data_IF_939784754752
#
_entry.id   IF_939784754752
#
_cell.length_a   1.000
_cell.length_b   1.000
_cell.length_c   1.000
_cell.angle_alpha   90.00
_cell.angle_beta   90.00
_cell.angle_gamma   90.00
#
_symmetry.space_group_name_H-M   'P 1'
#
loop_
_entity.id
_entity.type
_entity.pdbx_description
1 polymer ?
#
# COMPACT_ATOMS: atom_id res chain seq x y z
N UNK A 1 -29.70 3.05 20.90
CA UNK A 1 -28.90 3.61 20.39
C UNK A 1 -28.83 3.39 19.19
N UNK A 2 -29.52 4.20 18.73
CA UNK A 2 -29.81 4.37 17.38
C UNK A 2 -28.12 4.38 16.10
N UNK A 3 -28.06 4.04 15.18
CA UNK A 3 -26.70 4.36 14.43
C UNK A 3 -26.48 5.57 13.75
N UNK A 4 -25.49 6.52 14.22
CA UNK A 4 -25.38 7.56 14.55
C UNK A 4 -25.17 7.41 13.02
N UNK A 5 -25.27 8.70 11.93
CA UNK A 5 -25.11 8.95 10.82
C UNK A 5 -23.88 8.66 10.34
N UNK A 6 -22.39 8.97 11.08
CA UNK A 6 -21.15 8.65 10.86
C UNK A 6 -21.65 7.14 10.64
N UNK A 7 -21.51 6.29 11.30
CA UNK A 7 -21.74 4.82 11.25
C UNK A 7 -22.20 4.59 10.30
N UNK A 8 -23.36 4.75 10.18
CA UNK A 8 -23.99 4.63 8.69
C UNK A 8 -23.09 4.71 6.93
N UNK A 9 -22.70 5.93 7.33
CA UNK A 9 -21.49 6.87 6.10
C UNK A 9 -20.66 6.05 6.24
N UNK A 10 -19.68 5.36 7.11
CA UNK A 10 -18.36 4.35 7.27
C UNK A 10 -18.44 2.99 7.17
N UNK A 11 -20.15 2.42 7.03
CA UNK A 11 -20.25 1.07 6.71
C UNK A 11 -19.96 1.55 5.53
N UNK A 12 -21.25 2.29 4.88
CA UNK A 12 -21.02 2.56 3.57
C UNK A 12 -19.93 2.49 2.62
N UNK A 13 -19.07 3.54 3.18
CA UNK A 13 -17.57 3.71 3.07
C UNK A 13 -16.64 2.42 2.55
N UNK A 14 -16.87 1.91 3.99
CA UNK A 14 -15.79 0.23 4.14
C UNK A 14 -16.75 -0.87 3.00
N UNK A 15 -17.87 -0.80 2.69
CA UNK A 15 -18.09 -1.58 1.77
C UNK A 15 -17.77 -1.35 0.36
N UNK A 16 -18.34 -0.15 -0.09
CA UNK A 16 -17.46 0.12 -1.25
C UNK A 16 -15.96 0.23 -1.56
N UNK A 17 -14.93 0.82 -1.10
CA UNK A 17 -13.48 0.43 -0.32
C UNK A 17 -13.20 -0.94 -1.01
N UNK A 18 -13.67 -1.93 0.10
CA UNK A 18 -13.26 -3.20 -0.16
C UNK A 18 -13.99 -3.70 -1.28
N UNK A 19 -15.37 -3.25 -2.07
CA UNK A 19 -15.80 -4.01 -3.03
C UNK A 19 -14.81 -3.23 -4.37
N UNK A 20 -14.09 -2.11 -4.07
CA UNK A 20 -12.96 -1.87 -5.46
C UNK A 20 -11.29 -2.50 -4.91
N UNK A 21 -11.54 -2.62 -3.75
CA UNK A 21 -9.83 -3.63 -3.45
C UNK A 21 -10.16 -4.71 -4.02
N UNK A 22 -11.41 -5.64 -3.98
CA UNK A 22 -11.75 -6.79 -4.26
C UNK A 22 -11.82 -6.64 -6.19
N UNK A 23 -12.23 -6.10 -6.94
CA UNK A 23 -12.21 -5.73 -7.74
C UNK A 23 -10.68 -5.58 -8.29
N UNK A 24 -10.40 -4.89 -7.93
CA UNK A 24 -8.14 -4.44 -8.04
C UNK A 24 -8.04 -5.68 -8.05
N UNK A 25 -8.15 -6.39 -6.94
CA UNK A 25 -7.47 -7.86 -6.90
C UNK A 25 -7.58 -9.08 -7.94
N UNK A 26 -8.98 -9.05 -8.19
CA UNK A 26 -9.21 -9.65 -9.00
C UNK A 26 -9.13 -9.67 -10.27
N UNK A 27 -8.59 -8.17 -11.06
CA UNK A 27 -7.96 -8.05 -12.03
C UNK A 27 -6.46 -8.34 -11.91
N UNK A 28 -5.66 -7.56 -11.18
CA UNK A 28 -4.89 -8.37 -10.73
C UNK A 28 -4.20 -9.97 -11.01
N UNK A 29 -5.10 -10.22 -10.27
CA UNK A 29 -5.22 -11.77 -9.86
C UNK A 29 -4.78 -12.36 -12.00
N UNK A 30 -5.91 -11.91 -12.46
CA UNK A 30 -6.43 -12.34 -13.77
C UNK A 30 -5.01 -11.78 -14.70
N UNK A 31 -4.59 -10.66 -14.77
CA UNK A 31 -3.30 -10.24 -15.42
C UNK A 31 -2.17 -10.87 -15.09
N UNK A 32 -2.15 -11.63 -13.88
CA UNK A 32 -1.05 -12.61 -12.96
C UNK A 32 -0.92 -13.78 -13.64
N UNK A 33 -2.13 -14.36 -13.84
CA UNK A 33 -2.42 -15.88 -14.57
C UNK A 33 -2.15 -16.07 -15.88
N UNK A 34 -2.54 -14.50 -16.58
CA UNK A 34 -2.33 -14.49 -17.66
C UNK A 34 -0.77 -14.59 -17.71
N UNK A 35 0.36 -13.29 -17.10
CA UNK A 35 1.27 -13.24 -16.85
C UNK A 35 2.24 -15.22 -17.18
N UNK A 36 1.84 -15.81 -15.90
CA UNK A 36 2.61 -16.71 -16.00
C UNK A 36 2.14 -17.30 -17.08
N UNK A 37 1.01 -17.85 -17.37
CA UNK A 37 0.89 -18.44 -18.70
C UNK A 37 1.24 -18.04 -19.99
N UNK A 38 2.11 -17.04 -20.03
CA UNK A 38 2.53 -16.61 -20.95
C UNK A 38 3.94 -16.83 -21.02
N UNK A 39 4.74 -16.60 -19.77
CA UNK A 39 5.84 -17.47 -19.38
C UNK A 39 6.07 -18.93 -19.41
N UNK A 40 5.21 -19.69 -18.85
CA UNK A 40 5.14 -21.15 -19.45
C UNK A 40 4.82 -21.48 -20.57
N UNK A 41 4.31 -20.84 -21.44
CA UNK A 41 3.96 -20.81 -23.14
C UNK A 41 5.42 -20.43 -23.81
N UNK A 42 6.25 -19.56 -23.13
CA UNK A 42 7.21 -18.85 -24.35
C UNK A 42 8.35 -19.93 -23.63
N UNK A 43 8.78 -20.48 -21.98
CA UNK A 43 9.95 -21.23 -21.92
C UNK A 43 9.36 -22.80 -22.39
N UNK A 44 8.15 -23.05 -22.72
CA UNK A 44 8.13 -24.04 -23.18
C UNK A 44 8.45 -24.78 -24.45
N UNK A 45 8.20 -23.20 -25.44
CA UNK A 45 8.30 -22.74 -27.37
C UNK A 45 10.03 -22.98 -27.47
N UNK A 46 10.60 -22.05 -26.14
CA UNK A 46 11.57 -21.91 -26.12
C UNK A 46 12.82 -23.45 -26.23
N UNK A 47 12.13 -24.27 -24.98
CA UNK A 47 12.48 -25.40 -24.90
C UNK A 47 12.56 -26.16 -25.74
N UNK A 48 11.30 -26.56 -26.40
CA UNK A 48 11.37 -27.16 -27.20
C UNK A 48 12.16 -26.78 -29.08
N UNK A 49 12.49 -25.79 -29.06
CA UNK A 49 13.16 -25.18 -30.02
C UNK A 49 14.49 -25.47 -30.09
N UNK A 50 15.04 -25.40 -29.01
CA UNK A 50 16.40 -25.88 -28.45
C UNK A 50 16.58 -27.59 -28.53
N UNK A 51 15.44 -28.61 -27.85
CA UNK A 51 15.75 -29.97 -28.05
C UNK A 51 15.49 -29.99 -29.45
N UNK A 52 14.65 -29.77 -30.32
CA UNK A 52 14.29 -29.32 -32.11
C UNK A 52 15.76 -29.37 -32.45
N UNK A 53 16.43 -28.66 -32.54
CA UNK A 53 17.85 -28.10 -32.73
C UNK A 53 18.97 -29.45 -32.89
N UNK A 54 18.51 -29.76 -31.23
CA UNK A 54 20.25 -30.80 -30.99
C UNK A 54 19.77 -32.33 -31.48
N UNK A 55 18.36 -32.78 -31.49
CA UNK A 55 18.03 -33.92 -31.72
C UNK A 55 16.74 -34.32 -33.45
N UNK A 56 17.99 -33.50 -34.51
CA UNK A 56 17.11 -33.40 -36.06
C UNK A 56 15.88 -33.43 -35.96
N UNK A 57 14.71 -32.44 -35.40
CA UNK A 57 13.55 -32.87 -35.52
C UNK A 57 12.66 -33.23 -34.58
N UNK A 58 13.29 -34.21 -33.50
CA UNK A 58 12.44 -35.53 -32.70
C UNK A 58 12.62 -34.22 -31.46
N UNK A 59 12.05 -33.08 -31.77
CA UNK A 59 11.77 -32.39 -30.14
C UNK A 59 10.70 -33.16 -29.09
N UNK A 60 10.72 -33.93 -28.35
CA UNK A 60 9.81 -34.22 -27.30
C UNK A 60 10.13 -33.18 -26.11
N UNK A 61 9.69 -32.75 -25.38
CA UNK A 61 9.57 -32.16 -23.91
C UNK A 61 9.95 -32.82 -22.95
N UNK A 62 10.70 -33.04 -21.99
CA UNK A 62 11.10 -33.55 -21.02
C UNK A 62 9.58 -33.68 -19.93
N UNK A 63 9.53 -34.37 -19.69
CA UNK A 63 8.56 -35.07 -18.47
C UNK A 63 8.48 -34.08 -17.05
N UNK A 64 10.18 -33.67 -16.86
CA UNK A 64 10.37 -32.79 -15.58
C UNK A 64 10.01 -31.64 -16.04
N UNK A 65 9.81 -30.52 -16.93
CA UNK A 65 9.64 -29.34 -17.27
C UNK A 65 9.08 -28.80 -16.40
N UNK A 66 7.66 -29.61 -16.55
CA UNK A 66 6.76 -28.30 -15.35
C UNK A 66 7.19 -28.48 -13.91
N UNK A 67 7.76 -29.56 -13.70
CA UNK A 67 8.20 -29.58 -12.47
C UNK A 67 9.61 -28.71 -11.76
N UNK A 68 10.12 -28.43 -13.14
CA UNK A 68 11.74 -27.65 -13.08
C UNK A 68 11.02 -25.84 -13.21
N UNK A 69 9.99 -25.65 -14.15
CA UNK A 69 9.07 -24.48 -14.21
C UNK A 69 8.75 -24.17 -12.81
N UNK A 70 7.79 -25.25 -12.29
CA UNK A 70 7.57 -24.45 -11.18
C UNK A 70 8.46 -24.26 -9.89
N UNK A 71 9.38 -24.90 -9.87
CA UNK A 71 10.66 -24.80 -8.60
C UNK A 71 10.88 -23.49 -9.32
N UNK A 72 11.66 -23.03 -10.32
CA UNK A 72 11.98 -21.89 -10.59
C UNK A 72 10.98 -20.66 -10.43
N UNK A 73 9.50 -20.93 -10.66
CA UNK A 73 9.06 -19.90 -10.30
C UNK A 73 8.41 -19.46 -8.72
N UNK A 74 8.81 -20.63 -8.29
CA UNK A 74 8.66 -20.83 -6.73
C UNK A 74 9.87 -19.93 -6.15
N UNK A 75 11.46 -20.29 -6.37
CA UNK A 75 12.07 -19.48 -6.24
C UNK A 75 12.08 -17.85 -6.63
N UNK A 76 11.99 -17.77 -8.04
CA UNK A 76 11.28 -16.56 -8.60
C UNK A 76 10.24 -15.39 -7.63
N UNK A 77 9.04 -16.28 -6.89
CA UNK A 77 8.50 -15.52 -5.95
C UNK A 77 9.00 -14.80 -4.81
N UNK A 78 10.13 -16.39 -4.07
CA UNK A 78 10.51 -15.90 -2.63
C UNK A 78 11.80 -14.99 -3.09
N UNK A 79 12.02 -15.11 -4.26
CA UNK A 79 13.27 -13.70 -4.16
C UNK A 79 12.31 -12.32 -4.62
N UNK A 80 11.43 -12.05 -4.95
CA UNK A 80 11.03 -11.40 -5.47
C UNK A 80 10.01 -10.62 -3.94
N UNK A 81 10.14 -11.94 -3.16
CA UNK A 81 9.51 -11.28 -1.62
C UNK A 81 10.61 -10.77 -1.04
N UNK A 82 12.19 -11.31 -0.86
CA UNK A 82 12.53 -11.04 -0.35
C UNK A 82 13.72 -9.69 -0.50
N UNK A 83 13.69 -9.51 -1.73
CA UNK A 83 13.62 -8.06 -2.58
C UNK A 83 12.84 -7.01 -1.95
N UNK A 84 11.49 -7.27 -2.05
CA UNK A 84 10.49 -5.66 -1.00
C UNK A 84 10.77 -6.03 0.23
N UNK A 85 11.22 -6.90 0.98
CA UNK A 85 11.97 -6.78 2.52
C UNK A 85 12.84 -5.78 2.67
N UNK A 86 14.07 -6.34 1.75
CA UNK A 86 15.18 -5.67 2.15
C UNK A 86 15.03 -4.11 0.95
N UNK A 87 14.66 -3.88 0.32
CA UNK A 87 14.46 -2.17 -0.19
C UNK A 87 13.03 -2.14 -0.85
N UNK A 88 12.25 -1.99 1.00
CA UNK A 88 10.80 -1.17 0.70
C UNK A 88 11.40 -0.22 -0.29
N UNK A 89 10.38 0.51 -1.38
CA UNK A 89 10.08 1.31 -2.59
C UNK A 89 9.89 2.73 -1.99
N UNK A 90 11.08 3.40 -0.73
CA UNK A 90 11.33 4.76 -0.77
C UNK A 90 11.48 5.49 -1.83
N UNK A 91 12.07 5.00 -2.85
CA UNK A 91 12.87 6.01 -3.54
C UNK A 91 13.13 5.27 -5.25
N UNK A 92 12.49 5.83 -6.38
CA UNK A 92 12.79 5.17 -7.67
C UNK A 92 13.88 6.42 -7.90
N UNK A 93 15.45 5.65 -8.09
CA UNK A 93 16.24 6.58 -8.58
C UNK A 93 15.84 7.11 -9.59
N UNK A 94 16.31 8.16 -10.61
CA UNK A 94 16.01 8.69 -11.49
C UNK A 94 16.93 8.23 -12.66
N UNK A 95 18.14 8.15 -12.64
CA UNK A 95 18.84 6.60 -13.25
C UNK A 95 19.17 5.04 -12.96
N UNK A 96 18.41 4.18 -13.62
CA UNK A 96 18.88 2.87 -13.50
C UNK A 96 19.74 2.63 -14.16
N UNK A 97 20.59 1.56 -13.50
CA UNK A 97 22.12 0.63 -14.88
C UNK A 97 20.78 -0.75 -15.38
N UNK A 98 21.14 -0.90 -16.66
CA UNK A 98 20.92 -1.82 -17.87
C UNK A 98 20.35 -3.11 -17.20
N UNK A 99 20.84 -3.73 -16.15
CA UNK A 99 20.90 -4.67 -15.69
C UNK A 99 19.63 -4.73 -14.34
N UNK A 100 19.15 -3.60 -14.01
CA UNK A 100 17.96 -3.88 -13.41
C UNK A 100 16.60 -3.70 -14.04
N UNK A 101 17.14 -2.85 -15.16
CA UNK A 101 15.72 -3.25 -16.43
C UNK A 101 15.63 -4.90 -16.48
N UNK A 102 16.67 -5.36 -16.87
CA UNK A 102 16.46 -7.22 -16.62
C UNK A 102 15.61 -8.21 -15.58
N UNK A 103 16.38 -7.85 -14.41
CA UNK A 103 15.94 -7.60 -13.09
C UNK A 103 13.60 -7.34 -13.10
N UNK A 104 14.03 -6.01 -13.29
CA UNK A 104 12.51 -5.62 -13.42
C UNK A 104 11.61 -6.54 -14.51
N UNK A 105 12.02 -7.08 -15.31
CA UNK A 105 11.37 -7.58 -16.21
C UNK A 105 10.73 -9.40 -15.96
N UNK A 106 12.19 -9.59 -15.48
CA UNK A 106 12.15 -10.84 -14.87
C UNK A 106 11.20 -11.29 -13.34
N UNK A 107 11.26 -10.03 -12.92
CA UNK A 107 10.50 -10.54 -11.20
C UNK A 107 9.20 -9.48 -11.20
N UNK A 108 8.77 -9.21 -12.81
CA UNK A 108 7.22 -8.26 -13.41
C UNK A 108 6.75 -9.71 -12.68
N UNK A 109 5.93 -10.80 -12.79
CA UNK A 109 5.06 -11.26 -13.01
C UNK A 109 5.12 -11.88 -11.61
N UNK A 110 6.28 -11.84 -10.99
CA UNK A 110 6.23 -12.52 -8.99
C UNK A 110 5.78 -10.98 -8.70
N UNK A 111 6.21 -10.17 -8.56
CA UNK A 111 6.05 -8.87 -8.03
C UNK A 111 4.56 -8.58 -8.31
N UNK A 112 3.96 -8.40 -9.71
CA UNK A 112 2.69 -8.30 -9.79
C UNK A 112 1.67 -9.68 -9.32
N UNK A 113 2.28 -11.21 -9.34
CA UNK A 113 1.49 -11.73 -8.29
C UNK A 113 1.21 -11.40 -6.77
N UNK A 114 2.47 -10.93 -6.33
CA UNK A 114 2.79 -10.31 -4.61
C UNK A 114 1.98 -9.03 -4.55
N UNK A 115 1.76 -7.99 -5.66
CA UNK A 115 0.77 -6.86 -5.41
C UNK A 115 -0.76 -7.56 -5.20
N UNK A 116 -1.42 -8.48 -5.66
CA UNK A 116 -2.79 -9.25 -5.04
C UNK A 116 -2.93 -9.65 -4.31
N UNK A 117 -1.96 -10.36 -3.39
CA UNK A 117 -1.71 -10.53 -2.12
C UNK A 117 -1.85 -9.51 -1.18
N UNK A 118 -1.20 -8.05 -1.06
CA UNK A 118 -0.65 -6.74 -0.99
C UNK A 118 -2.26 -6.50 -1.06
N UNK A 119 -3.03 -6.27 -1.98
CA UNK A 119 -4.11 -5.55 -2.12
C UNK A 119 -4.82 -6.28 -1.58
N UNK A 120 -5.16 -7.46 -1.36
CA UNK A 120 -6.35 -8.07 -0.71
C UNK A 120 -6.07 -8.41 1.20
N UNK A 121 -4.48 -7.80 1.39
CA UNK A 121 -4.10 -7.11 2.47
C UNK A 121 -4.92 -6.00 2.96
N UNK A 122 -5.45 -5.19 2.09
CA UNK A 122 -5.88 -3.78 2.55
C UNK A 122 -7.35 -3.81 2.59
N UNK A 123 -7.49 -5.22 2.74
CA UNK A 123 -9.11 -5.36 2.99
C UNK A 123 -9.39 -4.84 4.33
N UNK A 124 -10.47 -3.92 4.36
CA UNK A 124 -11.01 -3.02 6.04
C UNK A 124 -11.88 -4.22 6.89
N UNK A 125 -11.68 -4.46 7.71
CA UNK A 125 -12.70 -5.35 8.43
C UNK A 125 -12.81 -4.54 9.99
N UNK A 126 -13.81 -3.76 10.01
CA UNK A 126 -14.69 -3.58 11.54
C UNK A 126 -15.53 -4.72 11.62
N UNK A 127 -15.51 -5.16 12.90
CA UNK A 127 -17.06 -5.70 13.72
C UNK A 127 -17.64 -4.85 14.04
N UNK A 128 -18.83 -5.51 14.25
CA UNK A 128 -19.96 -4.50 15.16
C UNK A 128 -19.93 -3.87 15.94
N UNK A 129 -18.81 -4.64 17.00
CA UNK A 129 -18.24 -3.67 18.16
C UNK A 129 -17.44 -2.56 18.26
N UNK A 130 -15.89 -2.36 17.21
CA UNK A 130 -15.51 -1.67 16.47
C UNK A 130 -15.80 -0.31 15.96
N UNK A 131 -16.59 -0.85 15.18
CA UNK A 131 -17.96 0.00 14.11
C UNK A 131 -18.23 1.19 14.71
N UNK A 132 -18.81 1.29 16.34
CA UNK A 132 -19.28 2.62 17.18
C UNK A 132 -17.89 3.28 17.61
N UNK A 133 -17.32 2.98 18.08
CA UNK A 133 -15.89 3.56 18.35
C UNK A 133 -14.95 4.37 17.14
N UNK A 134 -15.23 3.79 16.02
CA UNK A 134 -14.52 3.92 14.65
C UNK A 134 -15.37 5.08 14.22
N UNK A 135 -16.75 5.31 14.47
CA UNK A 135 -17.34 6.13 14.82
C UNK A 135 -17.51 7.76 15.27
N UNK A 136 -17.19 7.29 16.43
CA UNK A 136 -17.30 8.30 17.61
C UNK A 136 -15.38 9.00 17.34
N UNK A 137 -14.95 8.16 16.88
CA UNK A 137 -13.67 9.30 16.43
C UNK A 137 -13.31 9.69 15.46
N UNK A 138 -14.04 9.68 14.56
CA UNK A 138 -14.48 10.23 13.20
C UNK A 138 -14.98 11.33 13.32
N UNK A 139 -15.91 11.11 14.15
CA UNK A 139 -16.97 12.57 14.42
C UNK A 139 -15.88 13.56 15.84
N UNK A 140 -15.26 12.82 16.50
CA UNK A 140 -14.24 13.59 17.13
C UNK A 140 -13.36 14.57 16.13
N UNK A 141 -12.64 14.25 15.39
CA UNK A 141 -11.78 14.21 13.99
C UNK A 141 -12.17 15.43 13.13
N UNK A 142 -13.93 15.39 13.34
CA UNK A 142 -14.38 16.26 12.73
C UNK A 142 -14.77 17.57 13.60
N UNK A 143 -15.05 17.55 14.39
CA UNK A 143 -14.93 18.45 15.97
C UNK A 143 -13.53 19.02 15.58
N UNK A 144 -12.51 18.66 16.60
CA UNK A 144 -11.42 18.83 16.71
C UNK A 144 -10.13 19.35 15.16
N UNK A 145 -10.74 18.82 14.08
CA UNK A 145 -9.48 19.01 13.16
C UNK A 145 -8.19 17.88 13.12
N UNK A 146 -8.07 17.47 14.68
CA UNK A 146 -6.84 16.38 14.87
C UNK A 146 -7.00 16.20 16.23
N UNK A 147 -6.46 14.90 16.20
CA UNK A 147 -6.60 14.03 17.33
C UNK A 147 -5.28 13.35 17.79
N UNK A 148 -4.44 13.69 19.13
CA UNK A 148 -3.10 13.20 19.30
C UNK A 148 -3.17 11.27 19.37
N UNK A 149 -2.36 10.64 19.08
CA UNK A 149 -2.21 9.37 19.08
C UNK A 149 -2.28 9.31 20.82
N UNK A 150 -1.66 9.87 21.80
CA UNK A 150 -1.33 9.53 22.76
C UNK A 150 -2.85 9.98 23.32
N UNK A 151 -3.59 10.50 22.95
CA UNK A 151 -4.86 10.35 24.23
C UNK A 151 -5.69 9.36 23.63
N UNK A 152 -5.62 8.94 21.99
CA UNK A 152 -6.53 7.22 21.78
C UNK A 152 -6.62 6.11 23.22
N UNK A 153 -5.55 5.93 23.97
CA UNK A 153 -5.55 4.97 25.12
C UNK A 153 -6.73 5.57 26.04
N UNK A 154 -7.13 6.92 25.95
CA UNK A 154 -7.67 7.14 27.04
C UNK A 154 -9.08 7.02 26.51
N UNK A 155 -9.55 7.31 24.91
CA UNK A 155 -10.72 7.44 24.80
C UNK A 155 -11.08 5.69 24.65
N UNK A 156 -10.12 4.82 24.04
CA UNK A 156 -10.42 3.44 23.30
C UNK A 156 -9.75 2.65 24.11
N UNK A 157 -10.07 1.97 25.63
CA UNK A 157 -9.43 2.19 26.95
C UNK A 157 -8.67 0.27 26.15
N UNK A 158 -9.12 -0.12 24.89
CA UNK A 158 -9.44 -1.69 24.83
C UNK A 158 -8.07 -1.67 23.65
N UNK A 159 -6.78 -2.06 23.65
CA UNK A 159 -5.91 -1.90 23.07
C UNK A 159 -6.14 -2.78 21.66
N UNK A 160 -6.78 -4.17 21.40
CA UNK A 160 -6.70 -4.90 20.33
C UNK A 160 -7.58 -4.09 19.85
N UNK A 161 -9.08 -3.16 19.94
CA UNK A 161 -10.05 -2.51 19.45
C UNK A 161 -9.32 -1.43 18.50
N UNK A 162 -8.80 -0.75 19.62
CA UNK A 162 -8.38 0.64 18.94
C UNK A 162 -6.82 0.18 17.40
N UNK A 163 -5.89 -0.69 18.05
CA UNK A 163 -5.15 -1.06 17.01
C UNK A 163 -6.05 -1.60 15.59
N UNK A 164 -7.29 -2.30 15.67
CA UNK A 164 -7.76 -2.42 14.39
C UNK A 164 -8.79 -1.74 13.85
N UNK A 165 -9.32 -0.65 14.83
CA UNK A 165 -9.84 0.40 13.95
C UNK A 165 -9.06 1.61 13.53
N UNK A 166 -7.70 1.78 13.91
CA UNK A 166 -6.91 2.40 13.52
C UNK A 166 -6.57 2.41 12.42
N UNK A 167 -5.92 1.13 12.17
CA UNK A 167 -5.64 -0.28 10.68
C UNK A 167 -6.76 0.12 9.91
N UNK A 168 -7.95 -0.23 9.78
CA UNK A 168 -9.03 -0.17 9.23
C UNK A 168 -9.42 1.28 8.87
N UNK A 169 -9.06 2.83 9.63
CA UNK A 169 -9.51 3.69 9.10
C UNK A 169 -7.95 4.38 8.53
N UNK A 170 -6.97 3.81 8.77
CA UNK A 170 -5.68 4.51 8.21
C UNK A 170 -5.47 3.53 6.60
N UNK A 171 -6.19 2.25 6.33
CA UNK A 171 -6.25 1.45 5.21
C UNK A 171 -6.82 2.11 4.28
N UNK A 172 -7.93 2.30 4.42
CA UNK A 172 -8.96 3.01 3.61
C UNK A 172 -8.66 4.63 3.36
N UNK A 173 -7.75 4.90 3.77
CA UNK A 173 -7.36 6.51 3.81
C UNK A 173 -8.36 7.55 3.77
N UNK A 174 -9.21 6.92 5.49
CA UNK A 174 -10.18 7.78 5.99
C UNK A 174 -9.57 8.68 7.10
N UNK A 175 -8.34 8.46 7.64
CA UNK A 175 -7.85 9.25 8.84
C UNK A 175 -6.09 9.00 8.16
N UNK A 176 -5.13 9.89 8.23
CA UNK A 176 -3.34 10.43 8.05
C UNK A 176 -3.05 9.87 9.27
N UNK A 177 -2.28 9.56 9.16
CA UNK A 177 -0.74 10.29 10.17
C UNK A 177 0.04 10.94 9.69
N UNK A 178 0.37 11.98 10.96
CA UNK A 178 1.45 13.68 10.69
C UNK A 178 1.98 13.54 11.64
N UNK A 179 3.41 13.96 11.36
CA UNK A 179 4.19 13.81 12.58
C UNK A 179 4.38 15.63 12.76
N UNK A 180 3.94 16.47 14.11
CA UNK A 180 4.05 17.56 13.90
C UNK A 180 4.62 17.83 15.76
N UNK A 181 5.54 18.51 15.62
CA UNK A 181 6.19 18.61 16.63
C UNK A 181 6.78 17.55 17.72
N UNK A 182 7.33 16.57 17.11
CA UNK A 182 7.50 15.75 17.74
C UNK A 182 6.92 14.20 18.37
N UNK A 183 4.99 14.90 18.17
CA UNK A 183 4.16 14.20 18.18
C UNK A 183 3.39 13.45 16.84
N UNK A 184 2.91 12.22 16.88
CA UNK A 184 1.99 12.05 16.36
C UNK A 184 0.59 12.30 16.29
N UNK A 185 0.10 12.96 15.05
CA UNK A 185 -0.97 13.11 15.63
C UNK A 185 -2.14 12.57 14.33
N UNK A 186 -3.34 11.99 14.22
CA UNK A 186 -4.02 11.85 13.19
C UNK A 186 -5.05 12.65 12.84
N UNK A 187 -5.30 12.72 11.25
CA UNK A 187 -6.32 13.97 10.44
C UNK A 187 -7.42 13.44 9.98
N UNK A 188 -7.75 13.54 9.22
CA UNK A 188 -8.90 13.22 8.14
C UNK A 188 -8.27 13.30 7.39
N UNK A 189 -8.26 12.59 6.84
CA UNK A 189 -7.04 11.81 5.55
C UNK A 189 -7.46 12.82 4.27
N UNK A 190 -6.63 12.54 3.43
CA UNK A 190 -6.98 13.20 1.73
C UNK A 190 -7.58 12.84 0.90
N UNK A 191 -8.47 11.15 1.29
CA UNK A 191 -8.71 10.69 0.71
C UNK A 191 -10.27 10.44 0.95
N UNK A 192 -10.45 11.39 2.29
CA UNK A 192 -11.48 10.49 3.06
C UNK A 192 -13.03 11.38 1.93
N UNK A 193 -14.08 10.88 2.02
CA UNK A 193 -15.61 11.30 1.73
C UNK A 193 -15.47 12.69 2.30
N UNK A 194 -16.40 13.52 1.41
CA UNK A 194 -17.17 14.67 2.04
C UNK A 194 -17.64 14.45 3.10
N UNK A 195 -18.19 13.69 3.37
CA UNK A 195 -19.22 13.35 4.31
C UNK A 195 -18.47 13.15 5.93
N UNK A 196 -17.17 13.08 5.78
CA UNK A 196 -16.09 13.45 7.11
C UNK A 196 -15.13 14.54 6.82
N UNK A 197 -15.12 15.01 5.59
CA UNK A 197 -14.51 16.24 5.94
C UNK A 197 -15.72 17.38 6.46
N UNK A 198 -15.07 18.61 7.57
CA UNK A 198 -15.71 19.49 7.51
C UNK A 198 -15.75 20.48 6.73
N UNK A 199 -16.70 20.92 5.99
CA UNK A 199 -16.96 22.05 4.80
C UNK A 199 -16.03 23.10 5.10
N UNK A 200 -15.03 23.70 4.42
CA UNK A 200 -14.50 24.64 4.97
C UNK A 200 -15.18 26.01 4.82
N UNK A 201 -15.78 26.70 5.61
CA UNK A 201 -16.58 27.26 5.50
C UNK A 201 -18.15 27.73 7.09
N UNK A 202 -18.10 26.79 7.61
CA UNK A 202 -19.06 26.97 8.59
C UNK A 202 -18.29 27.01 10.51
N UNK A 203 -17.36 27.10 10.42
CA UNK A 203 -16.50 27.79 11.61
C UNK A 203 -15.70 29.30 11.92
N UNK A 204 -16.16 30.63 12.73
CA UNK A 204 -14.88 31.40 12.22
C UNK A 204 -13.61 30.81 12.36
N UNK A 205 -12.70 31.13 11.48
CA UNK A 205 -11.38 30.84 11.42
C UNK A 205 -10.88 30.94 12.20
N UNK A 206 -10.52 29.51 13.38
CA UNK A 206 -9.76 29.18 14.38
C UNK A 206 -8.27 29.69 13.53
N UNK A 207 -7.59 31.19 14.24
CA UNK A 207 -6.55 31.78 13.85
C UNK A 207 -5.68 30.44 14.33
N UNK A 208 -5.06 30.35 12.44
CA UNK A 208 -4.12 29.22 12.30
C UNK A 208 -2.91 29.87 12.79
N UNK A 209 -2.63 29.16 14.32
CA UNK A 209 -1.41 29.77 14.61
C UNK A 209 0.43 29.85 13.78
N UNK A 210 -0.41 29.08 12.35
CA UNK A 210 0.60 28.74 11.20
C UNK A 210 0.45 29.72 10.01
N UNK A 211 -0.30 30.19 10.12
CA UNK A 211 -1.20 31.56 8.64
C UNK A 211 -0.20 32.70 8.58
N UNK A 212 0.80 32.70 9.15
CA UNK A 212 2.39 33.68 9.18
C UNK A 212 3.38 33.14 9.46
N UNK A 213 3.59 31.52 9.46
CA UNK A 213 4.53 31.18 9.52
C UNK A 213 5.36 30.75 7.75
N UNK A 214 6.06 31.40 7.35
CA UNK A 214 6.51 31.34 6.18
C UNK A 214 7.01 29.67 5.95
N UNK A 215 6.29 29.05 4.66
CA UNK A 215 6.82 27.50 4.79
C UNK A 215 7.65 27.51 3.60
N UNK A 216 8.37 27.86 4.81
CA UNK A 216 10.42 27.54 4.35
C UNK A 216 9.87 26.11 3.14
N UNK A 217 10.52 26.01 2.20
CA UNK A 217 10.23 24.80 1.49
C UNK A 217 11.60 24.28 2.31
N UNK A 218 11.13 23.19 3.31
CA UNK A 218 12.31 23.10 3.69
C UNK A 218 12.90 21.34 2.83
N UNK A 219 13.02 21.56 1.60
CA UNK A 219 13.48 20.93 0.72
C UNK A 219 14.53 21.05 -0.21
N UNK A 220 15.73 21.83 0.94
CA UNK A 220 16.84 22.47 0.29
C UNK A 220 18.35 22.31 1.30
N UNK A 221 17.85 21.95 2.42
CA UNK A 221 19.29 22.23 3.46
C UNK A 221 19.89 20.78 3.85
N UNK A 222 19.13 19.68 3.97
CA UNK A 222 19.50 18.20 4.13
C UNK A 222 20.74 18.25 2.70
N UNK A 223 20.71 18.78 1.59
CA UNK A 223 21.73 18.44 0.77
C UNK A 223 23.34 19.16 0.40
N UNK A 224 22.77 20.15 1.31
CA UNK A 224 24.03 21.43 1.46
C UNK A 224 24.83 21.12 2.69
N UNK A 225 24.41 20.27 3.77
CA UNK A 225 24.81 19.85 5.00
C UNK A 225 25.90 18.72 4.65
N UNK A 226 25.27 17.39 3.48
CA UNK A 226 26.08 16.44 3.16
C UNK A 226 27.10 16.08 2.31
N UNK A 227 26.91 17.83 1.31
CA UNK A 227 28.12 18.13 0.16
C UNK A 227 29.92 18.48 1.31
N UNK A 228 29.23 19.13 2.07
CA UNK A 228 30.49 19.43 3.08
C UNK A 228 31.32 18.07 3.77
N UNK A 229 30.63 17.49 4.12
CA UNK A 229 31.27 16.18 4.59
C UNK A 229 32.16 15.66 3.52
N UNK A 230 31.50 15.46 2.13
CA UNK A 230 32.49 14.32 1.26
C UNK A 230 33.56 15.42 0.84
N UNK A 231 33.68 16.60 0.89
CA UNK A 231 34.32 17.96 1.12
C UNK A 231 35.80 18.04 2.10
N UNK A 232 35.57 17.33 2.57
CA UNK A 232 36.88 17.21 3.62
C UNK A 232 37.17 16.11 4.29
N UNK A 233 37.13 15.12 3.11
CA UNK A 233 38.01 13.67 3.52
C UNK A 233 38.54 13.46 1.83
#
# INVERSE_FOLDING_TARGET
>A
MSPTSTEQALRAHLRSHNGTVLIASGVAAIFSAIGWAVLYGVSYWVTLMFIAVGNNGDGRVPQVFTMVFVGSATVLMLAARLDQWFFPSDRMPDERPPVEHFADILFFVPRFTMSCWQNLGALAHLGRREMPDAALLLDHLKAERRVSLQQLPAMFPHDRRRRRMLEALLVTGLVDQRREDSLIWLHVGALAPDTFRIRPGTLPAAEDPLAGVPQVKIRRRVHLLRQREDREQ
#
